data_IF_494817841646
#
_entry.id   IF_494817841646
#
_cell.length_a   1.000
_cell.length_b   1.000
_cell.length_c   1.000
_cell.angle_alpha   90.00
_cell.angle_beta   90.00
_cell.angle_gamma   90.00
#
_symmetry.space_group_name_H-M   'P 1'
#
loop_
_entity.id
_entity.type
_entity.pdbx_description
1 polymer ?
#
# COMPACT_ATOMS: atom_id res chain seq x y z
N UNK A 1 4.63 -21.03 20.07
CA UNK A 1 5.86 -20.13 20.37
C UNK A 1 6.49 -19.80 19.23
N UNK A 2 6.73 -18.26 18.66
CA UNK A 2 7.77 -18.17 17.56
C UNK A 2 9.06 -18.62 18.08
N UNK A 3 9.60 -19.38 16.48
CA UNK A 3 10.74 -20.28 17.19
C UNK A 3 11.67 -18.57 17.28
N UNK A 4 12.47 -19.33 18.31
CA UNK A 4 13.53 -17.75 18.56
C UNK A 4 14.49 -17.95 17.74
N UNK A 5 14.98 -19.19 17.40
CA UNK A 5 15.94 -19.07 16.27
C UNK A 5 15.27 -18.76 14.82
N UNK A 6 14.24 -18.89 14.38
CA UNK A 6 14.31 -17.93 12.88
C UNK A 6 13.96 -16.38 13.05
N UNK A 7 13.67 -16.01 14.42
CA UNK A 7 14.19 -14.77 14.23
C UNK A 7 15.00 -13.87 14.88
N UNK A 8 15.70 -15.00 15.28
CA UNK A 8 17.76 -14.42 15.50
C UNK A 8 18.12 -14.46 14.28
N UNK A 9 18.01 -15.68 13.49
CA UNK A 9 18.46 -15.78 12.53
C UNK A 9 18.35 -14.68 11.06
N UNK A 10 16.89 -14.21 11.42
CA UNK A 10 16.44 -12.93 10.44
C UNK A 10 16.85 -11.86 11.40
N UNK A 11 17.04 -11.71 12.50
CA UNK A 11 18.03 -9.95 12.78
C UNK A 11 19.30 -10.33 12.42
N UNK A 12 19.86 -11.17 12.18
CA UNK A 12 21.45 -11.07 12.07
C UNK A 12 21.48 -11.38 10.42
N UNK A 13 20.76 -11.77 9.83
CA UNK A 13 20.89 -11.94 7.91
C UNK A 13 19.80 -11.20 7.35
N UNK A 14 18.71 -10.91 7.96
CA UNK A 14 17.92 -9.75 7.46
C UNK A 14 17.02 -10.92 6.27
N UNK A 15 16.44 -9.96 5.56
CA UNK A 15 15.57 -10.79 4.44
C UNK A 15 16.11 -10.79 3.28
N UNK A 16 17.34 -10.86 3.25
CA UNK A 16 18.17 -10.90 1.92
C UNK A 16 17.93 -11.97 0.99
N UNK A 17 17.75 -13.01 1.30
CA UNK A 17 16.82 -14.39 0.69
C UNK A 17 15.57 -14.15 0.30
N UNK A 18 14.70 -13.66 0.65
CA UNK A 18 13.27 -13.28 0.30
C UNK A 18 12.76 -12.18 -0.54
N UNK A 19 11.87 -12.56 -1.63
CA UNK A 19 11.70 -12.09 -2.64
C UNK A 19 10.03 -11.86 -2.43
N UNK A 20 9.88 -10.65 -2.35
CA UNK A 20 8.68 -10.18 -2.08
C UNK A 20 8.17 -9.10 -2.83
N UNK A 21 6.45 -9.64 -3.82
CA UNK A 21 5.87 -8.53 -4.45
C UNK A 21 4.66 -7.89 -3.69
N UNK A 22 5.05 -6.77 -4.03
CA UNK A 22 4.39 -5.21 -3.30
C UNK A 22 3.16 -4.95 -4.30
N UNK A 23 1.90 -5.47 -3.89
CA UNK A 23 0.93 -5.18 -5.49
C UNK A 23 -0.41 -4.27 -4.52
N UNK A 24 -0.25 -2.85 -5.11
CA UNK A 24 -1.61 -1.77 -4.44
C UNK A 24 -1.29 -0.59 -5.17
N UNK A 25 -1.79 0.61 -4.31
CA UNK A 25 -1.78 1.73 -4.37
C UNK A 25 -0.31 2.12 -4.28
N UNK A 26 -0.11 2.87 -4.95
CA UNK A 26 1.24 4.02 -5.22
C UNK A 26 0.95 5.01 -4.99
N UNK A 27 1.78 5.81 -4.43
CA UNK A 27 1.63 7.02 -3.60
C UNK A 27 2.76 7.89 -3.69
N UNK A 28 2.61 9.34 -3.48
CA UNK A 28 3.72 10.38 -3.71
C UNK A 28 3.70 10.87 -1.98
N UNK A 29 4.42 10.95 -1.23
CA UNK A 29 3.89 11.73 0.18
C UNK A 29 4.72 13.17 -0.76
N UNK A 30 4.46 14.02 -0.29
CA UNK A 30 5.20 15.98 -0.73
C UNK A 30 4.88 16.28 0.42
N UNK A 31 5.86 16.57 1.52
CA UNK A 31 6.18 18.13 2.40
C UNK A 31 6.38 19.26 2.21
N UNK A 32 5.83 20.10 1.84
CA UNK A 32 6.47 21.27 1.98
C UNK A 32 6.19 22.31 3.34
N UNK A 33 7.17 22.51 3.50
CA UNK A 33 8.03 23.11 5.05
C UNK A 33 8.47 24.69 4.98
N UNK A 34 7.84 25.38 5.78
CA UNK A 34 8.42 26.93 5.59
C UNK A 34 7.62 27.61 7.01
N UNK A 35 7.73 28.78 6.93
CA UNK A 35 7.22 29.86 7.51
C UNK A 35 6.14 30.83 6.82
N UNK A 36 5.71 30.85 8.62
CA UNK A 36 4.04 31.83 8.23
C UNK A 36 4.33 33.18 9.00
N UNK A 37 4.69 34.24 8.20
CA UNK A 37 5.32 35.67 8.50
C UNK A 37 4.02 36.97 8.06
N UNK A 38 2.90 36.11 7.52
CA UNK A 38 1.89 37.48 7.51
C UNK A 38 0.43 36.70 6.71
N UNK A 39 -0.17 37.68 6.90
CA UNK A 39 -1.65 37.22 5.89
C UNK A 39 -1.83 37.84 4.66
N UNK A 40 -2.40 37.02 3.89
CA UNK A 40 -2.77 37.39 2.46
C UNK A 40 -3.76 38.38 2.55
N UNK A 41 -3.53 39.45 1.61
CA UNK A 41 -4.15 40.72 0.87
C UNK A 41 -5.70 39.94 0.55
N UNK A 42 -5.53 39.21 -0.12
CA UNK A 42 -6.80 38.23 -0.96
C UNK A 42 -7.81 37.71 -0.22
N UNK A 43 -7.73 36.95 1.09
CA UNK A 43 -8.20 36.36 1.58
C UNK A 43 -7.86 36.46 3.24
N UNK A 44 -8.27 36.18 4.49
CA UNK A 44 -7.61 35.90 5.56
C UNK A 44 -7.70 34.84 5.80
N UNK A 45 -6.15 34.13 4.95
CA UNK A 45 -5.69 33.03 5.07
C UNK A 45 -4.07 33.12 5.41
N UNK A 46 -3.24 32.62 6.02
CA UNK A 46 -1.90 32.66 6.03
C UNK A 46 -1.39 32.28 4.78
N UNK A 47 0.31 32.94 4.62
CA UNK A 47 1.41 32.52 3.34
C UNK A 47 2.07 32.09 4.08
N UNK A 48 2.32 30.81 3.50
CA UNK A 48 3.65 30.25 3.46
C UNK A 48 4.16 30.82 2.70
N UNK A 49 5.83 31.18 3.27
CA UNK A 49 6.93 31.16 2.54
C UNK A 49 7.47 30.11 2.78
N UNK A 50 7.63 29.02 1.52
CA UNK A 50 8.18 27.53 1.59
C UNK A 50 10.06 27.67 1.57
N UNK A 51 10.29 27.03 2.58
CA UNK A 51 11.86 26.84 2.62
C UNK A 51 12.50 25.34 2.24
N UNK A 52 11.44 24.13 2.15
CA UNK A 52 11.97 23.16 1.58
C UNK A 52 10.37 22.50 0.89
N UNK A 53 11.37 21.38 0.30
CA UNK A 53 10.02 20.40 -0.29
C UNK A 53 11.28 19.31 0.08
N UNK A 54 10.30 17.92 0.34
CA UNK A 54 10.48 16.74 0.39
C UNK A 54 9.64 15.82 0.17
N UNK A 55 9.74 14.92 -0.85
CA UNK A 55 9.26 13.95 -1.22
C UNK A 55 9.77 12.21 -0.73
N UNK A 56 8.25 11.54 -0.45
CA UNK A 56 8.83 10.28 0.44
C UNK A 56 7.71 9.24 -0.57
N UNK A 57 8.05 8.25 -0.48
CA UNK A 57 7.31 6.71 -0.95
C UNK A 57 6.07 6.65 0.17
N UNK A 58 4.89 7.06 -0.14
CA UNK A 58 3.69 6.38 0.79
C UNK A 58 2.90 5.55 -0.31
N UNK A 59 1.72 4.73 0.86
CA UNK A 59 0.96 3.43 -0.07
C UNK A 59 1.53 2.23 0.36
N UNK A 60 1.60 1.47 -1.03
CA UNK A 60 2.33 -0.01 -1.44
C UNK A 60 3.85 0.90 -1.43
N UNK A 61 3.94 1.61 -2.18
CA UNK A 61 5.64 2.57 -2.17
C UNK A 61 6.48 2.56 -0.79
N UNK A 62 5.48 2.75 0.19
CA UNK A 62 5.96 2.73 1.37
C UNK A 62 6.47 1.38 1.96
N UNK A 63 5.03 0.36 1.36
CA UNK A 63 5.70 -0.90 1.91
C UNK A 63 6.64 -1.28 1.71
N UNK A 64 6.77 -1.28 0.28
CA UNK A 64 8.07 -1.84 -0.82
C UNK A 64 9.24 -1.14 -0.03
N UNK A 65 9.44 0.56 0.44
CA UNK A 65 10.36 0.72 0.69
C UNK A 65 10.77 0.03 1.98
N UNK A 66 9.79 0.28 3.32
CA UNK A 66 10.39 -0.36 4.48
C UNK A 66 10.36 -2.04 4.26
N UNK A 67 10.19 -2.82 3.86
CA UNK A 67 10.77 -4.34 2.88
C UNK A 67 12.22 -4.05 2.49
N UNK A 68 12.65 -3.22 1.74
CA UNK A 68 13.84 -2.97 1.10
C UNK A 68 14.79 -2.41 1.99
N UNK A 69 14.24 -1.74 2.59
CA UNK A 69 15.41 -0.87 4.34
C UNK A 69 15.39 -2.45 5.35
N UNK A 70 14.68 -3.37 4.94
CA UNK A 70 14.74 -5.16 6.23
C UNK A 70 15.60 -5.85 5.20
N UNK A 71 16.06 -5.58 4.39
CA UNK A 71 16.77 -6.20 3.02
C UNK A 71 16.02 -7.25 2.31
N UNK A 72 14.80 -7.36 2.15
CA UNK A 72 14.26 -8.30 1.13
C UNK A 72 14.61 -7.56 -0.33
N UNK A 73 14.76 -8.64 -1.54
CA UNK A 73 14.15 -8.13 -2.73
C UNK A 73 12.53 -7.78 -2.72
N UNK A 74 12.62 -6.54 -3.17
CA UNK A 74 11.33 -6.19 -3.34
C UNK A 74 10.76 -6.19 -4.86
N UNK A 75 9.93 -6.62 -5.27
CA UNK A 75 9.13 -6.09 -6.82
C UNK A 75 7.84 -5.34 -6.43
N UNK A 76 7.62 -4.15 -7.44
CA UNK A 76 6.19 -3.61 -7.01
C UNK A 76 5.61 -3.56 -8.41
N UNK A 77 4.25 -3.72 -7.98
CA UNK A 77 3.49 -3.84 -9.29
C UNK A 77 1.93 -2.95 -8.90
N UNK A 78 1.57 -2.05 -9.72
CA UNK A 78 0.27 -1.22 -9.72
C UNK A 78 0.52 -0.21 -10.87
N UNK A 79 0.00 0.72 -10.82
CA UNK A 79 0.04 1.90 -11.57
C UNK A 79 0.28 3.68 -11.36
N UNK A 80 1.00 4.07 -12.28
CA UNK A 80 1.27 5.43 -11.96
C UNK A 80 -0.05 6.25 -13.18
N UNK A 81 0.26 7.51 -13.10
CA UNK A 81 -0.33 8.50 -14.56
C UNK A 81 1.16 8.09 -14.90
N UNK A 82 0.57 9.24 -16.61
CA UNK A 82 1.75 9.76 -17.22
C UNK A 82 2.18 10.92 -17.07
N UNK A 83 2.64 11.22 -15.32
CA UNK A 83 2.65 12.70 -15.13
C UNK A 83 3.96 12.78 -13.99
N UNK A 84 4.42 14.01 -14.01
CA UNK A 84 5.67 13.90 -13.29
C UNK A 84 5.71 13.30 -12.13
N UNK A 85 4.86 13.16 -11.15
CA UNK A 85 5.13 12.65 -9.64
C UNK A 85 4.61 11.18 -9.90
N UNK A 86 4.16 10.62 -11.00
CA UNK A 86 4.23 9.36 -11.53
C UNK A 86 6.09 8.78 -11.93
N UNK A 87 6.47 9.39 -12.91
CA UNK A 87 7.91 9.83 -12.94
C UNK A 87 8.62 9.52 -12.06
N UNK A 88 8.68 10.67 -11.17
CA UNK A 88 9.15 10.69 -9.63
C UNK A 88 9.33 9.56 -8.82
N UNK A 89 8.07 8.82 -8.42
CA UNK A 89 7.92 7.48 -8.47
C UNK A 89 8.44 6.75 -8.69
N UNK A 90 8.60 6.48 -9.67
CA UNK A 90 9.46 5.59 -10.29
C UNK A 90 10.90 5.64 -9.96
N UNK A 91 11.14 6.43 -10.47
CA UNK A 91 12.70 7.02 -9.78
C UNK A 91 13.37 7.00 -8.61
N UNK A 92 12.36 7.09 -7.71
CA UNK A 92 12.21 6.91 -6.12
C UNK A 92 12.45 5.75 -6.12
N UNK A 93 11.43 4.53 -6.73
CA UNK A 93 11.85 3.29 -6.34
C UNK A 93 13.44 2.51 -7.05
N UNK A 94 13.18 2.79 -7.83
CA UNK A 94 14.74 2.32 -8.64
C UNK A 94 15.95 3.05 -7.67
N UNK A 95 15.62 4.18 -7.11
CA UNK A 95 17.08 4.56 -6.31
C UNK A 95 16.89 3.50 -5.16
N UNK A 96 15.99 3.19 -4.76
CA UNK A 96 16.30 1.98 -3.56
C UNK A 96 16.28 0.76 -3.50
N UNK A 97 17.11 0.26 -5.37
CA UNK A 97 17.02 -0.92 -5.80
C UNK A 97 15.67 -2.16 -5.49
N UNK A 98 14.72 -1.47 -6.19
CA UNK A 98 13.60 -2.34 -6.19
C UNK A 98 12.59 -2.01 -7.51
N UNK A 99 12.56 -2.84 -7.74
CA UNK A 99 12.25 -3.55 -9.77
C UNK A 99 10.92 -2.90 -9.16
N UNK A 100 10.72 -2.33 -10.49
CA UNK A 100 9.17 -1.62 -11.09
C UNK A 100 9.42 -2.19 -12.14
N UNK A 101 9.58 -2.95 -13.25
CA UNK A 101 9.18 -3.72 -14.30
C UNK A 101 7.18 -4.21 -14.47
N UNK A 102 6.82 -4.30 -13.20
CA UNK A 102 5.45 -4.36 -13.36
C UNK A 102 4.67 -3.61 -12.73
N UNK A 103 5.27 -2.50 -13.00
CA UNK A 103 4.71 -0.40 -13.06
C UNK A 103 3.72 -0.27 -14.09
N UNK A 104 2.50 -0.08 -14.20
CA UNK A 104 2.02 0.27 -15.84
C UNK A 104 1.81 1.96 -15.43
N UNK A 105 1.90 2.39 -16.82
CA UNK A 105 1.53 3.70 -17.18
C UNK A 105 -0.12 3.86 -17.31
N UNK A 106 -0.70 4.74 -16.95
CA UNK A 106 -2.34 4.81 -16.78
C UNK A 106 -2.67 6.18 -17.46
N UNK A 107 -3.80 6.57 -17.87
CA UNK A 107 -4.48 7.76 -18.26
C UNK A 107 -5.43 7.88 -16.95
N UNK A 108 -4.24 8.29 -15.98
CA UNK A 108 -4.85 8.90 -14.19
C UNK A 108 -3.59 9.51 -13.89
N UNK A 109 -4.30 10.63 -12.86
CA UNK A 109 -3.65 11.26 -11.85
C UNK A 109 -2.13 10.10 -10.91
N UNK A 110 -1.71 10.31 -11.32
CA UNK A 110 -1.00 9.94 -9.92
C UNK A 110 -1.32 10.39 -9.00
N UNK A 111 -1.40 9.25 -7.84
CA UNK A 111 -1.42 9.45 -6.15
C UNK A 111 -0.48 10.04 -5.59
N UNK A 112 -0.90 11.45 -5.35
CA UNK A 112 -0.25 12.36 -4.17
C UNK A 112 -1.02 13.04 -3.01
N UNK A 113 -0.12 12.99 -2.03
CA UNK A 113 -0.76 13.35 -0.73
C UNK A 113 0.22 14.68 -0.79
N UNK A 114 -0.13 15.87 -0.30
CA UNK A 114 0.77 16.83 -0.43
C UNK A 114 0.19 17.57 1.05
N UNK A 115 1.47 17.93 2.04
CA UNK A 115 1.58 18.47 3.69
C UNK A 115 2.32 19.95 3.72
N UNK A 116 1.58 21.10 3.83
CA UNK A 116 2.15 22.10 4.45
C UNK A 116 2.17 22.47 5.49
N UNK A 117 2.95 22.29 5.94
CA UNK A 117 3.87 22.63 7.44
C UNK A 117 4.62 23.75 7.98
N UNK A 118 4.57 24.11 8.79
CA UNK A 118 4.97 25.60 9.53
C UNK A 118 4.72 25.17 11.06
N UNK A 119 6.20 25.49 11.12
CA UNK A 119 6.64 25.44 12.58
C UNK A 119 6.10 24.24 13.75
N UNK A 120 5.99 23.23 12.69
CA UNK A 120 5.74 21.52 12.98
C UNK A 120 4.24 21.27 13.00
N UNK A 121 3.53 22.49 12.32
CA UNK A 121 1.92 22.19 12.24
C UNK A 121 1.58 22.13 11.08
N UNK A 122 0.95 20.93 10.91
CA UNK A 122 0.16 20.91 9.54
C UNK A 122 -0.71 21.72 9.27
N UNK A 123 -0.36 22.77 8.55
CA UNK A 123 -1.80 23.62 8.27
C UNK A 123 -2.44 23.68 7.36
N UNK A 124 -2.34 22.74 6.39
CA UNK A 124 -3.01 21.89 5.16
C UNK A 124 -3.12 20.70 4.41
N UNK A 125 -3.33 19.75 4.32
CA UNK A 125 -3.44 18.71 3.21
C UNK A 125 -4.30 18.88 2.39
N UNK A 126 -3.36 18.42 0.81
CA UNK A 126 -4.07 18.33 -0.50
C UNK A 126 -4.15 16.94 -1.26
N UNK A 127 -4.81 16.59 -1.64
CA UNK A 127 -4.90 14.86 -1.82
C UNK A 127 -5.03 15.09 -3.23
N UNK A 128 -4.34 14.65 -4.01
CA UNK A 128 -4.29 14.56 -5.88
C UNK A 128 -4.48 13.25 -5.67
N UNK A 129 -6.16 12.70 -6.31
CA UNK A 129 -6.13 11.51 -6.56
C UNK A 129 -7.35 10.99 -7.07
N UNK A 130 -7.18 9.78 -7.67
CA UNK A 130 -8.54 9.16 -8.15
C UNK A 130 -8.86 7.60 -7.63
N UNK A 131 -10.25 7.79 -7.77
CA UNK A 131 -10.92 6.00 -6.39
C UNK A 131 -10.93 5.44 -7.82
N UNK A 132 -11.31 6.08 -8.73
CA UNK A 132 -11.90 5.10 -9.86
C UNK A 132 -11.39 3.29 -9.94
N UNK A 133 -12.13 2.52 -10.39
CA UNK A 133 -11.42 1.08 -10.51
C UNK A 133 -10.29 1.17 -11.85
N UNK A 134 -9.76 0.30 -12.36
CA UNK A 134 -8.44 0.30 -13.14
C UNK A 134 -9.28 -0.15 -14.57
N UNK A 135 -9.48 0.73 -15.60
CA UNK A 135 -9.65 0.06 -16.61
C UNK A 135 -9.33 -1.87 -16.94
N UNK A 136 -10.47 -1.81 -18.18
CA UNK A 136 -10.07 -3.55 -17.69
C UNK A 136 -8.41 -3.94 -18.46
N UNK A 137 -8.43 -2.85 -19.64
CA UNK A 137 -6.94 -3.19 -20.21
C UNK A 137 -5.81 -2.90 -18.96
N UNK A 138 -5.99 -2.02 -18.54
CA UNK A 138 -5.09 -1.44 -16.95
C UNK A 138 -4.58 -2.52 -16.54
N UNK A 139 -5.69 -3.48 -15.69
CA UNK A 139 -5.79 -4.32 -15.00
C UNK A 139 -5.24 -5.50 -15.34
N UNK A 140 -5.42 -6.26 -16.69
CA UNK A 140 -5.26 -7.03 -17.84
C UNK A 140 -3.39 -7.05 -17.51
N UNK A 141 -3.10 -5.67 -17.84
CA UNK A 141 -1.49 -5.32 -18.15
C UNK A 141 -0.67 -5.35 -16.92
N UNK A 142 -1.09 -5.12 -15.42
CA UNK A 142 -0.60 -5.11 -14.57
C UNK A 142 -0.46 -7.05 -14.05
N UNK A 143 -2.07 -7.76 -14.32
CA UNK A 143 -1.74 -8.67 -13.76
C UNK A 143 -0.85 -9.36 -14.56
N UNK A 144 -0.76 -9.30 -15.81
CA UNK A 144 0.28 -9.94 -16.95
C UNK A 144 1.84 -9.48 -16.07
N UNK A 145 2.26 -8.44 -15.55
CA UNK A 145 3.60 -7.95 -14.73
C UNK A 145 3.45 -8.74 -13.77
N UNK A 146 2.19 -8.97 -12.92
CA UNK A 146 2.50 -9.71 -11.94
C UNK A 146 2.55 -11.29 -12.11
N UNK A 147 1.76 -12.03 -13.18
CA UNK A 147 2.23 -13.33 -13.19
C UNK A 147 3.92 -13.90 -13.71
N UNK A 148 3.98 -12.23 -14.30
CA UNK A 148 5.63 -12.94 -14.64
C UNK A 148 6.45 -12.94 -13.34
N UNK A 149 6.33 -11.62 -12.51
CA UNK A 149 6.86 -11.89 -11.28
C UNK A 149 7.04 -13.38 -10.26
N UNK A 150 6.05 -14.05 -10.47
CA UNK A 150 5.58 -14.72 -9.71
C UNK A 150 6.03 -16.01 -10.92
N UNK A 151 6.24 -16.01 -11.55
CA UNK A 151 7.20 -16.88 -12.57
C UNK A 151 8.97 -16.89 -11.84
N UNK A 152 9.05 -15.49 -11.13
CA UNK A 152 10.99 -16.05 -11.15
C UNK A 152 10.61 -16.39 -9.48
N UNK A 153 10.34 -16.99 -9.07
CA UNK A 153 10.19 -17.92 -7.35
C UNK A 153 10.21 -16.21 -6.63
N UNK A 154 8.81 -15.73 -6.44
CA UNK A 154 8.49 -14.94 -5.23
C UNK A 154 7.83 -15.83 -4.19
N UNK A 155 8.35 -15.41 -2.99
CA UNK A 155 8.25 -16.11 -1.56
C UNK A 155 6.71 -15.48 -0.56
N UNK A 156 6.67 -14.29 -0.97
CA UNK A 156 5.32 -14.01 -0.63
C UNK A 156 4.81 -12.72 -1.41
N UNK A 157 3.52 -12.71 -1.37
CA UNK A 157 2.46 -11.73 -1.85
C UNK A 157 1.96 -10.49 -1.12
N UNK A 158 2.30 -8.90 -0.80
CA UNK A 158 1.18 -8.01 -0.50
C UNK A 158 0.62 -7.24 -1.12
N UNK A 159 -0.66 -7.43 -0.55
CA UNK A 159 -2.17 -6.70 -1.51
C UNK A 159 -1.95 -5.31 -0.57
N UNK A 160 -1.14 -3.95 -0.66
CA UNK A 160 -1.36 -2.59 -0.21
C UNK A 160 -2.88 -2.17 -0.74
N UNK A 161 -4.03 -1.91 -0.27
CA UNK A 161 -5.00 -1.73 -0.72
C UNK A 161 -5.16 -0.19 0.40
N UNK A 162 -5.20 0.65 -0.73
CA UNK A 162 -6.02 2.50 0.12
C UNK A 162 -7.03 3.52 -0.57
N UNK A 163 -7.72 2.30 -1.83
CA UNK A 163 -8.94 2.69 -2.09
C UNK A 163 -8.90 3.33 -2.98
N UNK A 164 -7.95 3.52 -4.19
CA UNK A 164 -7.55 3.96 -5.11
C UNK A 164 -7.63 3.48 -6.42
N UNK A 165 -7.95 2.54 -6.29
CA UNK A 165 -8.51 1.93 -7.98
C UNK A 165 -7.53 0.81 -7.90
N UNK A 166 -6.52 0.58 -7.58
CA UNK A 166 -5.74 -0.68 -8.18
C UNK A 166 -5.93 -2.15 -7.54
N UNK A 167 -6.14 -2.34 -6.45
CA UNK A 167 -7.01 -3.49 -5.61
C UNK A 167 -8.49 -3.47 -6.30
N UNK A 168 -8.63 -3.87 -7.25
CA UNK A 168 -9.86 -4.26 -8.08
C UNK A 168 -10.74 -5.54 -7.54
N UNK A 169 -12.25 -5.94 -7.51
CA UNK A 169 -12.46 -7.09 -7.38
C UNK A 169 -11.99 -8.39 -8.22
N UNK A 170 -11.13 -7.84 -9.22
CA UNK A 170 -11.23 -8.85 -10.18
C UNK A 170 -9.40 -8.73 -10.44
N UNK A 171 -8.38 -7.72 -10.25
CA UNK A 171 -7.15 -8.21 -9.71
C UNK A 171 -7.13 -9.06 -8.34
N UNK A 172 -7.58 -8.51 -7.38
CA UNK A 172 -7.03 -9.24 -6.21
C UNK A 172 -7.77 -10.66 -5.86
N UNK A 173 -8.74 -11.15 -6.42
CA UNK A 173 -9.12 -12.22 -6.60
C UNK A 173 -7.89 -13.28 -7.46
N UNK A 174 -7.89 -12.64 -8.76
CA UNK A 174 -6.98 -12.95 -9.52
C UNK A 174 -5.34 -13.34 -9.29
N UNK A 175 -4.51 -12.52 -8.60
CA UNK A 175 -3.99 -12.45 -8.02
C UNK A 175 -3.49 -13.58 -6.47
N UNK A 176 -4.48 -13.50 -5.64
CA UNK A 176 -4.57 -15.02 -4.81
C UNK A 176 -5.05 -15.90 -5.30
N UNK A 177 -6.12 -16.03 -6.57
CA UNK A 177 -5.88 -17.72 -7.27
C UNK A 177 -4.28 -17.78 -7.80
N UNK A 178 -3.65 -17.14 -8.47
CA UNK A 178 -2.40 -17.33 -9.05
C UNK A 178 -1.32 -17.70 -7.94
N UNK A 179 -1.52 -17.21 -6.80
CA UNK A 179 -0.51 -17.73 -5.84
C UNK A 179 -0.88 -18.84 -4.65
N UNK A 180 -2.09 -19.06 -4.61
CA UNK A 180 -2.43 -20.15 -4.29
C UNK A 180 -2.33 -21.45 -4.93
N UNK A 181 -2.38 -21.32 -6.24
CA UNK A 181 -1.94 -22.21 -7.24
C UNK A 181 -0.50 -22.65 -6.85
N UNK A 182 0.26 -21.46 -6.93
CA UNK A 182 2.01 -21.91 -6.26
C UNK A 182 2.49 -21.96 -5.02
N UNK A 183 1.47 -22.12 -4.15
CA UNK A 183 1.63 -22.45 -2.29
C UNK A 183 2.15 -21.01 -1.85
N UNK A 184 2.42 -19.51 -2.57
CA UNK A 184 2.56 -18.47 -2.48
C UNK A 184 1.82 -17.85 -1.09
N UNK A 185 1.94 -17.59 -0.15
CA UNK A 185 1.05 -16.46 0.87
C UNK A 185 0.67 -15.39 0.43
N UNK A 186 -0.09 -14.95 0.79
CA UNK A 186 -0.60 -13.45 0.44
C UNK A 186 -1.33 -12.89 1.57
N UNK A 187 -0.47 -11.93 2.28
CA UNK A 187 -0.61 -10.77 3.00
C UNK A 187 -1.72 -9.72 2.28
N UNK A 188 -2.55 -9.45 3.42
CA UNK A 188 -3.32 -7.92 2.68
C UNK A 188 -3.68 -7.04 4.01
N UNK A 189 -2.89 -5.87 3.42
CA UNK A 189 -3.06 -5.10 4.14
C UNK A 189 -5.03 -4.11 3.24
N UNK A 190 -6.21 -4.45 4.52
CA UNK A 190 -6.73 -3.94 3.73
C UNK A 190 -7.79 -2.29 3.69
N UNK A 191 -9.18 -2.26 2.93
CA UNK A 191 -9.63 -1.18 2.98
C UNK A 191 -10.84 -1.57 2.42
N UNK A 192 -11.79 -0.74 3.28
CA UNK A 192 -13.46 -0.41 3.56
C UNK A 192 -14.12 -1.85 4.00
N UNK A 193 -15.25 -2.19 4.02
CA UNK A 193 -15.96 -2.82 4.20
C UNK A 193 -16.66 -4.25 3.52
N UNK A 194 -16.19 -4.25 2.31
CA UNK A 194 -16.11 -5.56 1.51
C UNK A 194 -15.22 -5.89 1.41
N UNK A 195 -14.43 -7.17 1.88
CA UNK A 195 -13.06 -7.99 1.71
C UNK A 195 -13.53 -9.04 1.15
N UNK A 196 -15.14 -9.44 0.11
CA UNK A 196 -14.75 -10.48 -0.65
C UNK A 196 -13.67 -10.94 -1.91
N UNK A 197 -13.61 -9.34 -1.78
CA UNK A 197 -12.04 -9.26 -3.02
C UNK A 197 -10.89 -10.02 -2.12
N UNK A 198 -10.98 -10.15 -1.05
CA UNK A 198 -9.56 -10.89 -0.45
C UNK A 198 -9.65 -12.30 -0.20
N UNK A 199 -10.94 -12.59 -0.43
CA UNK A 199 -11.09 -14.57 -0.11
C UNK A 199 -10.10 -15.24 -0.63
N UNK A 200 -9.64 -16.35 0.37
CA UNK A 200 -8.86 -16.99 -0.06
C UNK A 200 -7.51 -16.53 0.09
N UNK A 201 -7.27 -15.34 0.56
CA UNK A 201 -5.74 -14.61 1.07
C UNK A 201 -5.01 -15.63 2.40
N UNK A 202 -3.89 -15.36 2.76
CA UNK A 202 -3.41 -15.95 4.16
C UNK A 202 -3.69 -15.86 5.33
N UNK A 203 -3.07 -14.00 5.04
CA UNK A 203 -3.33 -13.26 6.07
C UNK A 203 -4.00 -11.92 6.01
N UNK A 204 -4.93 -11.67 6.56
CA UNK A 204 -5.29 -10.05 6.78
C UNK A 204 -4.97 -9.05 7.48
N UNK A 205 -4.37 -8.27 7.56
CA UNK A 205 -3.83 -6.68 9.03
C UNK A 205 -4.39 -5.62 9.25
N UNK A 206 -6.28 -5.67 9.73
CA UNK A 206 -6.49 -4.47 9.58
C UNK A 206 -6.07 -3.74 10.95
N UNK A 207 -6.69 -2.65 11.02
CA UNK A 207 -6.51 -1.72 12.32
C UNK A 207 -7.70 -1.99 12.33
N UNK A 208 -8.12 -1.75 13.86
CA UNK A 208 -9.55 -2.00 14.75
C UNK A 208 -11.14 -0.96 13.75
N UNK A 209 -10.32 0.09 13.33
CA UNK A 209 -11.67 0.94 12.69
C UNK A 209 -12.12 -0.16 11.41
N UNK A 210 -10.63 -1.05 10.45
CA UNK A 210 -11.15 -1.38 9.28
C UNK A 210 -12.01 -3.00 9.53
N UNK A 211 -11.40 -3.41 10.83
CA UNK A 211 -12.28 -4.24 11.23
C UNK A 211 -13.73 -3.93 11.92
N UNK A 212 -13.49 -3.19 12.47
CA UNK A 212 -15.10 -2.67 12.67
C UNK A 212 -15.97 -2.23 11.62
N UNK A 213 -15.23 -1.78 10.37
CA UNK A 213 -16.03 -1.72 9.22
C UNK A 213 -16.63 -2.61 8.46
N UNK A 214 -15.42 -3.71 8.51
CA UNK A 214 -15.96 -5.28 7.56
C UNK A 214 -16.74 -5.86 8.07
N UNK A 215 -16.63 -5.93 10.25
CA UNK A 215 -17.90 -6.74 10.95
C UNK A 215 -19.26 -5.94 10.50
N UNK A 216 -18.76 -4.76 10.33
CA UNK A 216 -20.81 -3.94 10.52
C UNK A 216 -21.11 -3.77 11.58
N UNK A 217 -20.08 -3.77 12.45
CA UNK A 217 -20.33 -3.00 13.79
C UNK A 217 -19.52 -2.58 14.73
N UNK A 218 -19.78 -2.16 15.56
CA UNK A 218 -18.74 -1.37 16.64
C UNK A 218 -17.97 -2.49 17.69
N UNK A 219 -16.35 -2.73 17.33
CA UNK A 219 -16.07 -3.59 17.75
C UNK A 219 -15.14 -2.50 19.11
N UNK A 220 -15.30 -2.89 20.46
CA UNK A 220 -14.78 -2.28 21.21
C UNK A 220 -13.09 -2.73 21.43
N UNK A 221 -12.46 -1.99 21.92
CA UNK A 221 -10.81 -2.42 22.02
C UNK A 221 -10.44 -2.90 23.52
N UNK A 222 -11.07 -4.58 22.93
CA UNK A 222 -10.80 -5.39 24.58
C UNK A 222 -11.03 -6.75 23.56
N UNK A 223 -9.78 -6.97 24.14
CA UNK A 223 -8.73 -8.82 23.50
C UNK A 223 -10.01 -9.36 22.95
N UNK A 224 -11.11 -9.88 23.79
CA UNK A 224 -12.14 -10.82 23.77
C UNK A 224 -12.71 -10.56 22.55
N UNK A 225 -13.33 -9.34 22.66
CA UNK A 225 -13.79 -8.68 21.59
C UNK A 225 -13.71 -8.61 20.12
N UNK A 226 -12.36 -7.91 20.08
CA UNK A 226 -11.46 -8.32 18.79
C UNK A 226 -11.33 -9.30 18.04
N UNK A 227 -11.22 -10.42 18.85
CA UNK A 227 -11.10 -11.88 18.87
C UNK A 227 -12.18 -12.14 18.02
N UNK A 228 -13.41 -12.12 18.94
CA UNK A 228 -14.84 -12.73 18.31
C UNK A 228 -14.97 -11.92 16.83
N UNK A 229 -15.17 -10.56 16.78
CA UNK A 229 -15.03 -9.71 15.47
C UNK A 229 -14.23 -10.40 14.25
N UNK A 230 -12.61 -10.68 14.87
CA UNK A 230 -12.42 -10.81 13.80
C UNK A 230 -12.42 -12.73 13.27
N UNK A 231 -13.26 -13.58 14.36
CA UNK A 231 -13.17 -14.70 14.12
C UNK A 231 -14.32 -14.76 13.01
N UNK A 232 -15.47 -14.22 13.22
CA UNK A 232 -16.56 -14.03 12.25
C UNK A 232 -16.12 -13.27 11.48
N UNK A 233 -15.37 -12.63 11.01
CA UNK A 233 -14.70 -11.75 9.80
C UNK A 233 -14.02 -12.86 8.59
N UNK A 234 -13.73 -13.44 9.67
CA UNK A 234 -12.94 -14.53 8.89
C UNK A 234 -13.60 -15.68 8.62
N UNK A 235 -14.47 -15.85 9.07
CA UNK A 235 -15.75 -16.78 8.24
C UNK A 235 -16.12 -16.07 7.20
N UNK A 236 -16.69 -15.01 7.61
CA UNK A 236 -17.66 -14.66 6.12
C UNK A 236 -17.23 -14.28 4.89
N UNK A 237 -16.11 -13.84 5.23
CA UNK A 237 -14.83 -13.35 3.75
C UNK A 237 -13.95 -15.02 3.61
N UNK A 238 -14.06 -15.80 3.97
CA UNK A 238 -13.49 -17.04 3.98
C UNK A 238 -11.59 -16.64 3.74
N UNK A 239 -11.25 -15.80 4.88
CA UNK A 239 -10.04 -15.63 4.92
C UNK A 239 -8.94 -16.43 5.81
N UNK A 240 -7.90 -16.49 5.40
CA UNK A 240 -7.03 -17.87 6.42
C UNK A 240 -6.60 -16.93 8.04
N UNK A 241 -5.97 -16.08 8.22
CA UNK A 241 -5.63 -15.56 9.48
C UNK A 241 -6.07 -13.70 9.89
N UNK A 242 -6.40 -12.99 10.60
CA UNK A 242 -6.43 -11.84 10.87
C UNK A 242 -5.49 -11.82 12.36
#
# INVERSE_FOLDING_TARGET
MANRGVFLDILESGLSKVKILVVGDLMLDRTFTGTVGRISPEAPIPVLKVDSQIDGLGGACNVANNLARLGARVAVAGVTGVDPDGGRLRKMLEEKGIDIDSLVEADRVSTRKVRVVSSRQQMLRMDFETTEPLSKTDEETVLSGIARQLAQSVDTVVLSDYGKGVCTPGLCRSVIGLCREREIPVIVDPKGADWDRYAGCTLVTPNLKELAEAARETVPNEDAEIVTAARETMKRFNLGKI
#
